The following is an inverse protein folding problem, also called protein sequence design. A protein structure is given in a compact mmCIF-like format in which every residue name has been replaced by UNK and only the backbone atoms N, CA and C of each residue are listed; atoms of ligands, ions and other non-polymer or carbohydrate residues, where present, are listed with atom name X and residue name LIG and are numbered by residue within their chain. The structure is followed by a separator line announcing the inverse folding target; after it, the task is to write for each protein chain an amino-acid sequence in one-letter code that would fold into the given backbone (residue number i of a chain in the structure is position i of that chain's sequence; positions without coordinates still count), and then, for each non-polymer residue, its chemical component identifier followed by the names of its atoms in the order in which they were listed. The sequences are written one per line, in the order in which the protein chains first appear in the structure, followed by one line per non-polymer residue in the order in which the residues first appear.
data_IF_837864819761
#
_entry.id   IF_837864819761
#
_cell.length_a   1.000
_cell.length_b   1.000
_cell.length_c   1.000
_cell.angle_alpha   90.00
_cell.angle_beta   90.00
_cell.angle_gamma   90.00
#
_symmetry.space_group_name_H-M   'P 1'
#
loop_
_entity.id
_entity.type
_entity.pdbx_description
1 polymer ?
#
# COMPACT_ATOMS: atom_id res chain seq x y z
N UNK A 1 53.61 1.35 -16.79
CA UNK A 1 53.01 0.91 -15.29
C UNK A 1 51.59 1.96 -15.94
N UNK A 2 52.34 3.36 -16.23
CA UNK A 2 51.87 4.88 -16.32
C UNK A 2 50.41 4.14 -17.56
N UNK A 3 50.59 3.80 -18.87
CA UNK A 3 50.06 3.52 -19.51
C UNK A 3 49.02 2.43 -19.28
N UNK A 4 48.95 1.54 -18.73
CA UNK A 4 47.96 0.54 -18.30
C UNK A 4 46.96 0.89 -17.41
N UNK A 5 47.65 2.17 -16.44
CA UNK A 5 46.78 3.08 -15.78
C UNK A 5 45.62 3.95 -16.11
N UNK A 6 46.34 4.77 -17.29
CA UNK A 6 45.55 5.60 -18.39
C UNK A 6 44.59 4.64 -18.84
N UNK A 7 44.63 3.70 -19.49
CA UNK A 7 43.66 3.03 -20.54
C UNK A 7 42.65 2.36 -19.44
N UNK A 8 42.99 2.06 -18.26
CA UNK A 8 42.22 1.65 -16.98
C UNK A 8 41.11 2.87 -16.44
N UNK A 9 41.46 4.21 -16.91
CA UNK A 9 40.47 4.91 -16.73
C UNK A 9 39.83 5.60 -17.49
N UNK A 10 41.00 5.70 -19.03
CA UNK A 10 39.69 5.92 -19.97
C UNK A 10 38.23 4.52 -19.99
N UNK A 11 38.65 3.69 -19.47
CA UNK A 11 37.80 2.14 -19.35
C UNK A 11 36.55 2.65 -18.48
N UNK A 12 37.00 3.24 -17.50
CA UNK A 12 36.43 4.00 -16.21
C UNK A 12 35.50 4.71 -16.62
N UNK A 13 36.00 5.61 -16.89
CA UNK A 13 34.81 6.99 -17.90
C UNK A 13 34.22 6.55 -19.06
N UNK A 14 34.40 5.72 -20.06
CA UNK A 14 33.63 5.32 -20.66
C UNK A 14 32.54 4.61 -20.03
N UNK A 15 32.34 3.96 -19.42
CA UNK A 15 31.72 2.69 -18.57
C UNK A 15 30.49 3.98 -17.91
N UNK A 16 31.49 4.49 -16.82
CA UNK A 16 30.68 5.55 -16.43
C UNK A 16 29.51 6.42 -17.54
N UNK A 17 30.01 6.74 -18.40
CA UNK A 17 29.37 8.13 -19.17
C UNK A 17 28.01 6.78 -20.07
N UNK A 18 28.33 5.81 -20.29
CA UNK A 18 27.70 4.96 -20.82
C UNK A 18 26.35 4.30 -19.85
N UNK A 19 26.69 4.09 -18.78
CA UNK A 19 25.94 4.18 -17.46
C UNK A 19 24.82 4.80 -16.79
N UNK A 20 25.63 6.70 -16.65
CA UNK A 20 24.80 7.54 -17.42
C UNK A 20 23.76 7.85 -18.07
N UNK A 21 24.29 7.54 -19.67
CA UNK A 21 23.45 7.76 -20.52
C UNK A 21 22.44 6.61 -20.55
N UNK A 22 22.59 5.19 -19.99
CA UNK A 22 21.49 4.49 -20.31
C UNK A 22 20.56 4.82 -18.97
N UNK A 23 20.71 4.98 -17.77
CA UNK A 23 19.91 5.99 -16.90
C UNK A 23 19.23 7.00 -17.39
N UNK A 24 19.69 7.90 -17.52
CA UNK A 24 18.78 9.20 -18.00
C UNK A 24 18.06 8.53 -19.07
N UNK A 25 18.38 7.82 -20.55
CA UNK A 25 17.49 7.39 -21.21
C UNK A 25 16.45 6.59 -20.74
N UNK A 26 16.17 5.70 -19.91
CA UNK A 26 15.40 4.97 -19.23
C UNK A 26 14.23 6.18 -18.01
N UNK A 27 14.83 6.95 -17.58
CA UNK A 27 13.95 8.24 -16.60
C UNK A 27 13.34 8.84 -17.99
N UNK A 28 14.30 9.18 -18.66
CA UNK A 28 13.35 10.14 -20.03
C UNK A 28 12.14 9.44 -20.87
N UNK A 29 12.41 7.60 -20.78
CA UNK A 29 11.30 7.12 -21.46
C UNK A 29 10.30 6.85 -20.87
N UNK A 30 10.28 6.55 -19.71
CA UNK A 30 9.71 6.62 -18.45
C UNK A 30 8.44 7.72 -17.73
N UNK A 31 9.21 8.93 -17.81
CA UNK A 31 9.17 10.66 -17.87
C UNK A 31 8.03 11.05 -18.64
N UNK A 32 8.47 10.78 -20.02
CA UNK A 32 8.09 11.11 -20.91
C UNK A 32 6.43 10.47 -21.23
N UNK A 33 6.40 9.25 -20.68
CA UNK A 33 5.28 8.79 -21.50
C UNK A 33 4.30 8.05 -20.21
N UNK A 34 4.40 7.11 -19.10
CA UNK A 34 3.99 6.47 -18.14
C UNK A 34 3.32 7.48 -17.13
N UNK A 35 4.27 7.93 -16.96
CA UNK A 35 4.39 9.30 -15.79
C UNK A 35 4.57 10.93 -16.46
N UNK A 36 3.80 11.25 -17.95
CA UNK A 36 3.81 12.29 -18.38
C UNK A 36 2.96 12.85 -17.22
N UNK A 37 3.67 14.95 -17.42
CA UNK A 37 2.24 15.85 -16.66
C UNK A 37 2.88 16.37 -15.73
N UNK A 38 2.69 16.99 -14.96
CA UNK A 38 2.69 18.33 -14.04
C UNK A 38 2.41 18.50 -12.69
N UNK A 39 1.49 16.93 -12.21
CA UNK A 39 1.12 16.66 -10.82
C UNK A 39 2.21 16.19 -9.54
N UNK A 40 2.15 16.84 -8.53
CA UNK A 40 3.06 16.17 -7.46
C UNK A 40 3.09 14.80 -7.76
N UNK A 41 1.97 14.33 -7.80
CA UNK A 41 1.85 12.97 -7.66
C UNK A 41 2.88 12.24 -8.63
N UNK A 42 2.83 12.51 -10.39
CA UNK A 42 3.58 12.78 -11.06
C UNK A 42 5.03 12.64 -11.13
N UNK A 43 5.05 13.80 -10.44
CA UNK A 43 6.82 14.43 -10.05
C UNK A 43 7.21 13.29 -8.76
N UNK A 44 6.60 13.16 -7.75
CA UNK A 44 6.74 11.73 -7.24
C UNK A 44 7.07 10.61 -7.53
N UNK A 45 6.41 10.19 -8.40
CA UNK A 45 6.42 8.85 -9.11
C UNK A 45 7.69 8.93 -10.08
N UNK A 46 8.17 10.57 -10.65
CA UNK A 46 9.38 10.09 -11.55
C UNK A 46 10.60 10.32 -10.28
N UNK A 47 10.25 10.34 -9.08
CA UNK A 47 11.99 10.97 -8.24
C UNK A 47 12.18 8.97 -8.34
N UNK A 48 11.48 8.25 -8.38
CA UNK A 48 11.39 6.44 -7.86
C UNK A 48 11.62 6.00 -9.39
N UNK A 49 11.43 6.43 -10.65
CA UNK A 49 12.05 5.37 -11.68
C UNK A 49 13.83 5.41 -11.90
N UNK A 50 14.41 6.20 -11.32
CA UNK A 50 15.90 5.90 -11.33
C UNK A 50 16.16 5.07 -10.52
N UNK A 51 15.87 5.45 -9.17
CA UNK A 51 16.53 4.28 -8.50
C UNK A 51 15.33 2.84 -8.23
N UNK A 52 14.56 2.25 -8.69
CA UNK A 52 13.77 1.31 -9.20
C UNK A 52 14.53 0.68 -9.71
N UNK A 53 14.65 0.97 -10.96
CA UNK A 53 15.20 0.77 -12.29
C UNK A 53 16.75 0.12 -11.31
N UNK A 54 17.72 1.64 -11.15
CA UNK A 54 18.60 0.68 -10.73
C UNK A 54 18.91 -0.28 -9.38
N UNK A 55 18.00 -0.42 -8.66
CA UNK A 55 18.12 -1.30 -7.37
C UNK A 55 17.34 -3.12 -7.90
N UNK A 56 16.70 -2.63 -9.09
CA UNK A 56 16.41 -3.94 -9.76
C UNK A 56 17.76 -4.47 -10.35
N UNK A 57 18.19 -3.88 -11.72
CA UNK A 57 19.93 -4.06 -11.90
C UNK A 57 20.63 -4.73 -11.17
N UNK A 58 21.33 -3.68 -10.11
CA UNK A 58 22.53 -4.41 -9.32
C UNK A 58 22.02 -5.27 -8.21
N UNK A 59 20.52 -5.43 -7.61
CA UNK A 59 20.03 -6.68 -7.13
C UNK A 59 20.40 -8.16 -8.38
N UNK A 60 19.73 -8.08 -9.00
CA UNK A 60 19.87 -9.32 -10.13
C UNK A 60 21.48 -9.50 -10.58
N UNK A 61 22.21 -8.49 -10.60
CA UNK A 61 23.63 -8.85 -10.96
C UNK A 61 24.46 -9.21 -10.02
N UNK A 62 24.18 -8.57 -8.77
CA UNK A 62 24.54 -9.37 -7.46
C UNK A 62 24.37 -10.53 -6.73
N UNK A 63 23.18 -11.77 -7.80
CA UNK A 63 22.80 -12.71 -7.15
C UNK A 63 24.00 -13.91 -7.55
N UNK A 64 24.89 -13.63 -8.63
CA UNK A 64 26.09 -15.07 -8.65
C UNK A 64 27.56 -14.56 -7.37
N UNK A 65 27.95 -13.48 -7.06
CA UNK A 65 28.39 -13.27 -5.85
C UNK A 65 27.65 -13.80 -4.73
N UNK A 66 26.96 -13.89 -4.42
CA UNK A 66 26.08 -14.01 -3.00
C UNK A 66 25.97 -15.69 -3.19
N UNK A 67 25.39 -16.55 -3.78
CA UNK A 67 25.89 -17.28 -4.63
C UNK A 67 27.05 -18.32 -4.06
N UNK A 68 27.87 -17.51 -4.50
CA UNK A 68 29.48 -17.66 -4.11
C UNK A 68 29.68 -17.58 -3.22
N UNK A 69 29.49 -16.60 -2.44
CA UNK A 69 29.94 -16.57 -0.80
C UNK A 69 28.86 -17.55 -0.33
N UNK A 70 27.90 -17.68 -0.37
CA UNK A 70 27.26 -18.77 0.45
C UNK A 70 28.10 -19.93 0.30
N UNK A 71 28.42 -20.34 -1.10
CA UNK A 71 28.37 -21.99 -2.07
C UNK A 71 30.08 -22.08 -1.17
N UNK A 72 30.86 -21.48 -1.30
CA UNK A 72 32.28 -21.46 -0.58
C UNK A 72 31.72 -21.52 0.84
N UNK A 73 31.19 -21.66 1.81
CA UNK A 73 31.48 -21.12 2.92
C UNK A 73 32.04 -20.22 3.68
N UNK A 74 31.49 -18.71 2.99
CA UNK A 74 32.06 -17.53 3.12
C UNK A 74 33.75 -17.11 2.91
N UNK A 75 34.35 -18.16 1.99
CA UNK A 75 35.41 -17.96 1.79
C UNK A 75 35.69 -17.53 0.47
N UNK A 76 36.09 -15.93 0.80
CA UNK A 76 35.89 -15.07 -0.30
C UNK A 76 36.97 -14.49 -1.40
N UNK A 77 38.24 -15.60 -1.42
CA UNK A 77 39.27 -16.12 -1.61
C UNK A 77 38.43 -17.01 -3.06
N UNK A 78 37.47 -17.72 -2.83
CA UNK A 78 36.44 -18.34 -3.61
C UNK A 78 35.78 -18.06 -4.33
N UNK A 79 35.14 -16.71 -4.18
CA UNK A 79 34.16 -15.95 -4.71
C UNK A 79 34.69 -15.08 -6.02
N UNK A 80 34.09 -16.04 -7.27
CA UNK A 80 34.64 -15.61 -8.69
C UNK A 80 34.99 -14.06 -9.36
N UNK A 81 36.09 -14.40 -9.32
CA UNK A 81 36.90 -13.28 -9.87
C UNK A 81 36.70 -12.46 -11.34
N UNK A 82 35.08 -12.29 -11.39
CA UNK A 82 34.93 -11.16 -12.10
C UNK A 82 35.07 -9.76 -11.97
N UNK A 83 35.87 -9.34 -11.70
CA UNK A 83 36.02 -8.08 -11.21
C UNK A 83 36.20 -6.70 -12.09
N UNK A 84 36.96 -7.05 -12.91
CA UNK A 84 37.01 -6.26 -14.54
C UNK A 84 35.96 -6.27 -15.43
N UNK A 85 35.33 -6.98 -15.41
CA UNK A 85 34.39 -7.14 -16.37
C UNK A 85 32.84 -7.42 -15.93
N UNK A 86 32.54 -7.23 -14.54
CA UNK A 86 31.34 -7.03 -13.97
C UNK A 86 31.35 -6.39 -12.40
N UNK A 87 32.31 -6.66 -11.79
CA UNK A 87 32.11 -6.15 -10.08
C UNK A 87 32.20 -4.39 -10.61
N UNK A 88 34.31 -4.17 -10.97
CA UNK A 88 34.07 -2.64 -11.55
C UNK A 88 32.81 -1.88 -12.44
N UNK A 89 32.75 -2.31 -13.50
CA UNK A 89 31.28 -1.99 -14.39
C UNK A 89 30.27 -1.51 -13.48
N UNK A 90 29.67 -2.76 -12.62
CA UNK A 90 28.59 -2.59 -11.57
C UNK A 90 28.89 -1.56 -10.78
N UNK A 91 29.73 -1.23 -10.20
CA UNK A 91 30.70 -0.29 -9.13
C UNK A 91 30.57 1.14 -9.99
N UNK A 92 30.36 0.94 -10.98
CA UNK A 92 30.69 2.64 -11.58
C UNK A 92 29.09 2.71 -12.13
N UNK A 93 28.34 1.72 -12.12
CA UNK A 93 27.03 1.73 -13.25
C UNK A 93 26.10 2.28 -11.22
N UNK A 94 26.84 1.86 -10.69
CA UNK A 94 25.96 2.59 -9.47
C UNK A 94 26.33 3.34 -8.77
N UNK A 95 27.83 3.95 -9.14
CA UNK A 95 27.60 5.43 -9.00
C UNK A 95 27.46 6.74 -9.84
N UNK A 96 27.36 6.19 -11.09
CA UNK A 96 26.73 7.04 -12.10
C UNK A 96 25.23 6.40 -11.92
N UNK A 97 24.04 5.57 -11.09
CA UNK A 97 22.95 6.09 -10.87
C UNK A 97 23.13 7.08 -9.54
N UNK A 98 23.35 7.35 -8.57
CA UNK A 98 23.60 8.09 -7.60
C UNK A 98 23.88 9.32 -7.71
N UNK A 99 24.93 9.42 -8.87
CA UNK A 99 25.23 11.10 -9.58
C UNK A 99 24.15 11.21 -10.50
N UNK A 100 23.55 10.33 -11.14
CA UNK A 100 22.13 10.86 -11.85
C UNK A 100 20.94 10.92 -11.43
N UNK A 101 20.43 10.52 -10.09
CA UNK A 101 19.58 10.85 -8.75
C UNK A 101 19.87 11.94 -8.49
N UNK A 102 20.84 12.40 -7.93
CA UNK A 102 20.96 13.99 -7.33
C UNK A 102 20.89 14.58 -8.80
N UNK A 103 21.67 14.76 -9.68
CA UNK A 103 21.08 15.33 -10.79
C UNK A 103 19.83 15.67 -11.26
N UNK A 104 19.36 14.77 -11.66
CA UNK A 104 17.85 14.70 -11.65
C UNK A 104 16.89 15.59 -10.50
N UNK A 105 17.22 14.73 -9.46
CA UNK A 105 16.71 15.33 -8.13
C UNK A 105 17.35 16.61 -8.09
N UNK A 106 18.52 17.67 -8.26
CA UNK A 106 18.46 18.72 -8.11
C UNK A 106 17.41 19.70 -9.46
N UNK A 107 17.12 19.25 -10.48
CA UNK A 107 17.02 19.94 -11.33
C UNK A 107 14.89 19.76 -11.49
N UNK A 108 14.87 18.27 -11.05
CA UNK A 108 13.54 18.17 -11.66
C UNK A 108 12.75 17.69 -10.64
N UNK A 109 12.74 17.33 -9.31
CA UNK A 109 12.33 17.02 -7.88
C UNK A 109 12.88 17.51 -6.60
N UNK A 110 13.11 18.27 -6.53
CA UNK A 110 14.42 19.02 -5.69
C UNK A 110 13.18 18.73 -4.50
N UNK A 111 11.80 19.25 -4.46
CA UNK A 111 11.29 18.95 -3.03
C UNK A 111 10.79 17.44 -2.59
N UNK A 112 11.17 16.61 -3.14
CA UNK A 112 10.92 15.47 -3.17
C UNK A 112 12.61 14.39 -2.27
N UNK A 113 13.41 15.13 -2.54
CA UNK A 113 14.74 14.76 -1.99
C UNK A 113 15.25 15.20 -0.62
N UNK A 114 15.24 14.11 -0.12
CA UNK A 114 15.40 14.33 1.45
C UNK A 114 16.73 14.29 1.89
N UNK A 115 17.31 15.34 2.82
CA UNK A 115 18.44 15.50 2.83
C UNK A 115 18.72 14.67 3.70
N UNK A 116 18.66 13.54 4.79
CA UNK A 116 19.17 12.89 5.27
C UNK A 116 19.91 11.49 4.35
N UNK A 117 18.66 10.77 3.64
CA UNK A 117 18.14 9.81 2.49
C UNK A 117 18.64 9.80 1.29
N UNK A 118 18.59 11.07 1.02
CA UNK A 118 19.25 11.62 -0.51
C UNK A 118 20.66 12.33 -0.92
N UNK A 119 20.59 13.30 -0.51
CA UNK A 119 21.34 14.21 -0.26
C UNK A 119 23.00 13.26 -0.11
N UNK A 120 23.35 13.32 1.18
CA UNK A 120 24.03 12.96 2.33
C UNK A 120 24.45 12.05 2.17
N UNK A 121 23.63 10.96 2.05
CA UNK A 121 23.36 9.57 1.71
C UNK A 121 24.36 9.05 0.45
N UNK A 122 23.41 9.27 -0.63
CA UNK A 122 24.29 9.02 -2.42
C UNK A 122 25.57 9.58 -2.19
N UNK A 123 26.14 10.99 -1.86
CA UNK A 123 27.47 12.03 -1.83
C UNK A 123 28.51 10.81 -0.94
N UNK A 124 27.98 10.10 0.58
CA UNK A 124 28.82 9.37 1.15
C UNK A 124 29.27 8.13 0.28
N UNK A 125 28.02 7.27 -0.38
CA UNK A 125 28.28 6.64 -1.29
C UNK A 125 28.80 6.33 -2.43
N UNK A 126 28.87 7.79 -3.06
CA UNK A 126 29.61 7.94 -4.77
C UNK A 126 31.17 7.78 -3.91
N UNK A 127 31.50 8.93 -2.76
CA UNK A 127 32.65 8.48 -2.15
C UNK A 127 33.70 7.11 -2.18
N UNK A 128 32.48 6.69 -1.70
CA UNK A 128 32.69 5.13 -1.05
C UNK A 128 32.89 3.97 -2.06
N UNK A 129 32.32 4.28 -3.24
CA UNK A 129 32.13 3.26 -4.26
C UNK A 129 33.64 4.17 -5.06
N UNK A 130 33.89 4.78 -4.80
CA UNK A 130 35.58 5.56 -5.44
C UNK A 130 36.51 4.98 -4.56
N UNK A 131 36.57 4.54 -3.14
CA UNK A 131 37.38 4.47 -2.31
C UNK A 131 37.68 2.38 -2.91
N UNK A 132 36.50 2.01 -3.21
CA UNK A 132 36.35 0.62 -3.25
C UNK A 132 37.18 0.60 -4.58
N UNK A 133 36.70 1.00 -5.80
CA UNK A 133 37.08 1.23 -6.86
C UNK A 133 38.69 1.20 -6.94
N UNK A 134 39.11 2.16 -6.11
CA UNK A 134 40.57 2.39 -6.37
C UNK A 134 41.34 0.96 -5.53
N UNK A 135 40.87 0.70 -4.36
CA UNK A 135 41.63 -0.91 -3.43
C UNK A 135 41.29 -1.45 -4.09
N UNK A 136 40.13 -1.77 -5.03
CA UNK A 136 39.84 -3.44 -5.92
C UNK A 136 38.88 -4.14 -4.91
N UNK A 137 38.32 -3.49 -4.00
CA UNK A 137 37.44 -4.26 -2.91
C UNK A 137 36.06 -4.30 -3.95
N UNK A 138 35.73 -4.22 -5.41
CA UNK A 138 34.74 -4.15 -5.65
C UNK A 138 33.70 -5.32 -5.81
N UNK A 139 34.29 -6.49 -5.25
CA UNK A 139 33.76 -7.55 -5.48
C UNK A 139 32.81 -7.54 -4.28
N UNK A 140 33.59 -7.48 -3.12
CA UNK A 140 32.44 -7.44 -1.41
C UNK A 140 31.40 -6.45 -1.91
N UNK A 141 31.51 -4.93 -2.51
CA UNK A 141 30.75 -4.44 -3.36
C UNK A 141 29.62 -5.18 -3.48
N UNK A 142 30.46 -5.61 -5.13
CA UNK A 142 29.05 -6.32 -6.17
C UNK A 142 28.00 -7.37 -5.30
N UNK A 143 28.60 -8.19 -4.03
CA UNK A 143 28.04 -9.26 -3.44
C UNK A 143 27.06 -8.62 -2.19
N UNK A 144 27.48 -7.05 -1.81
CA UNK A 144 26.50 -6.62 -1.40
C UNK A 144 25.27 -5.95 -1.73
N UNK A 145 25.38 -5.55 -3.39
CA UNK A 145 24.21 -4.99 -4.08
C UNK A 145 23.00 -5.85 -3.58
N UNK A 146 22.89 -6.93 -3.50
CA UNK A 146 21.28 -7.66 -3.16
C UNK A 146 20.99 -7.09 -1.95
N UNK A 147 21.56 -5.93 -1.25
CA UNK A 147 21.28 -5.20 -0.24
C UNK A 147 20.32 -4.09 -0.86
N UNK A 148 20.02 -3.84 -2.21
CA UNK A 148 19.21 -2.92 -2.86
C UNK A 148 17.19 -3.50 -3.13
N UNK A 149 17.09 -5.20 -3.08
CA UNK A 149 15.97 -5.95 -3.39
C UNK A 149 14.67 -5.06 -2.45
N UNK A 150 14.98 -4.60 -1.01
CA UNK A 150 14.37 -3.79 -0.61
C UNK A 150 13.81 -2.42 -1.15
N UNK A 151 14.77 -1.76 -1.78
CA UNK A 151 14.62 -0.74 -2.12
C UNK A 151 13.83 -0.60 -3.78
N UNK A 152 14.15 -1.81 -4.12
CA UNK A 152 13.62 -2.39 -5.54
C UNK A 152 12.21 -2.51 -5.17
N UNK A 153 12.04 -3.25 -4.19
CA UNK A 153 10.23 -3.61 -3.71
C UNK A 153 9.47 -2.06 -3.66
N UNK A 154 10.41 -1.34 -2.66
CA UNK A 154 9.72 0.35 -2.64
C UNK A 154 9.47 0.61 -3.33
N UNK A 155 10.27 1.20 -4.44
CA UNK A 155 10.02 1.90 -5.62
C UNK A 155 8.80 0.98 -6.17
N UNK A 156 9.01 0.42 -6.91
CA UNK A 156 7.74 -0.63 -7.05
C UNK A 156 6.54 -0.24 -7.08
N UNK A 157 5.96 -0.30 -5.60
CA UNK A 157 5.37 0.28 -4.48
C UNK A 157 4.99 1.72 -4.77
N UNK A 158 5.90 2.76 -5.32
CA UNK A 158 5.53 4.15 -5.18
C UNK A 158 5.58 4.08 -6.59
N UNK A 159 5.79 3.71 -7.32
CA UNK A 159 5.80 3.16 -8.79
C UNK A 159 4.46 3.71 -9.19
N UNK A 160 3.56 2.00 -8.50
CA UNK A 160 2.03 1.67 -8.43
C UNK A 160 1.82 1.23 -7.40
N UNK A 161 0.87 2.10 -6.60
CA UNK A 161 0.39 1.92 -5.62
C UNK A 161 -0.55 0.45 -5.35
N UNK A 162 -0.83 0.01 -6.50
CA UNK A 162 -1.16 -1.70 -6.34
C UNK A 162 -0.54 -2.34 -5.92
N UNK A 163 1.03 -2.47 -6.45
CA UNK A 163 2.33 -3.66 -6.11
C UNK A 163 2.33 -3.16 -4.80
N UNK A 164 2.28 -2.15 -4.07
CA UNK A 164 2.58 -2.21 -2.75
C UNK A 164 2.30 -2.96 -1.91
N UNK A 165 3.89 -3.76 -1.06
CA UNK A 165 3.32 -4.59 -0.13
C UNK A 165 4.50 -4.00 1.05
N UNK A 166 3.96 -3.96 2.03
CA UNK A 166 4.71 -3.55 3.65
C UNK A 166 5.11 -4.90 4.01
N UNK A 167 4.59 -6.11 3.90
CA UNK A 167 5.46 -7.17 3.94
C UNK A 167 6.66 -7.67 2.89
N UNK A 168 6.07 -7.33 1.95
CA UNK A 168 7.45 -7.81 0.97
C UNK A 168 8.56 -7.04 1.25
N UNK A 169 8.36 -5.52 1.70
CA UNK A 169 9.04 -4.71 1.94
C UNK A 169 10.13 -5.01 3.40
N UNK A 170 9.48 -5.23 4.27
CA UNK A 170 10.24 -5.23 5.78
C UNK A 170 10.59 -6.53 5.88
N UNK A 171 10.19 -7.50 4.77
CA UNK A 171 11.03 -9.02 5.55
C UNK A 171 11.87 -8.84 4.58
N UNK A 172 12.26 -8.93 3.16
CA UNK A 172 13.20 -8.44 2.18
C UNK A 172 14.40 -7.53 3.00
N UNK A 173 14.01 -6.41 3.79
CA UNK A 173 14.88 -5.44 4.48
C UNK A 173 15.91 -5.96 5.19
N UNK A 174 14.81 -7.00 6.35
CA UNK A 174 15.29 -7.73 7.01
C UNK A 174 16.39 -8.59 6.81
N UNK A 175 15.98 -9.53 6.08
CA UNK A 175 16.81 -11.13 5.20
C UNK A 175 17.85 -10.10 4.75
N UNK A 176 17.97 -9.44 3.75
CA UNK A 176 19.08 -8.71 3.17
C UNK A 176 19.70 -7.34 4.12
N UNK A 177 19.43 -6.77 4.68
CA UNK A 177 20.67 -5.66 5.33
C UNK A 177 20.30 -5.62 6.59
N UNK A 178 19.95 -7.12 7.52
CA UNK A 178 20.39 -7.41 8.37
C UNK A 178 21.11 -9.12 8.37
N UNK A 179 20.00 -9.80 8.35
CA UNK A 179 20.76 -11.33 8.75
C UNK A 179 21.76 -11.22 7.59
N UNK A 180 21.64 -11.04 5.76
CA UNK A 180 22.65 -11.31 4.52
C UNK A 180 23.91 -10.11 5.10
N UNK A 181 23.39 -8.66 5.87
CA UNK A 181 24.90 -7.84 6.24
C UNK A 181 25.85 -8.31 7.12
N UNK A 182 25.09 -9.17 8.33
CA UNK A 182 25.89 -9.94 9.26
C UNK A 182 26.57 -10.78 9.07
N UNK A 183 25.76 -11.71 7.97
CA UNK A 183 26.68 -12.35 7.60
C UNK A 183 27.93 -11.95 6.58
N UNK A 184 27.62 -11.03 5.86
CA UNK A 184 28.74 -10.38 5.38
C UNK A 184 29.95 -10.19 6.14
N UNK A 185 29.47 -9.10 7.09
CA UNK A 185 30.77 -8.83 8.47
C UNK A 185 31.40 -9.60 8.64
N UNK A 186 30.55 -10.83 9.28
CA UNK A 186 31.19 -12.48 9.70
C UNK A 186 32.31 -13.24 9.04
N UNK A 187 31.46 -13.10 7.71
CA UNK A 187 32.71 -13.77 6.06
C UNK A 187 33.83 -12.71 6.38
N UNK A 188 33.97 -11.14 6.65
CA UNK A 188 35.16 -10.20 6.43
C UNK A 188 35.98 -10.21 7.94
N UNK A 189 35.60 -10.96 8.94
CA UNK A 189 36.28 -11.18 10.26
C UNK A 189 37.10 -12.70 9.99
N UNK A 190 36.89 -13.56 9.08
CA UNK A 190 37.67 -14.41 8.88
C UNK A 190 38.87 -14.36 8.19
N UNK A 191 39.61 -14.89 8.32
CA UNK A 191 41.46 -14.59 7.65
C UNK A 191 41.34 -14.45 6.36
N UNK A 192 40.44 -15.19 5.87
CA UNK A 192 39.87 -15.16 4.14
C UNK A 192 39.32 -14.00 3.67
N UNK A 193 38.27 -13.67 4.21
CA UNK A 193 37.26 -12.22 4.45
C UNK A 193 38.83 -10.84 4.24
N UNK A 194 40.15 -11.15 4.88
CA UNK A 194 40.78 -9.99 4.65
C UNK A 194 41.37 -9.82 3.16
N UNK A 195 41.39 -11.08 2.23
CA UNK A 195 41.61 -11.15 0.49
C UNK A 195 40.39 -10.79 -0.32
N UNK A 196 39.59 -10.66 0.21
CA UNK A 196 38.17 -9.99 -0.61
C UNK A 196 38.66 -10.15 -2.38
N UNK A 197 39.35 -11.09 -2.61
CA UNK A 197 39.78 -11.62 -4.39
C UNK A 197 40.59 -10.43 -4.33
N UNK A 198 41.90 -10.11 -3.76
CA UNK A 198 42.67 -9.09 -3.57
C UNK A 198 43.71 -9.43 -3.50
N UNK A 199 45.07 -9.26 -3.93
CA UNK A 199 46.24 -10.08 -3.49
C UNK A 199 47.17 -9.59 -2.17
N UNK A 200 46.03 -7.84 -1.43
CA UNK A 200 46.97 -7.66 -0.39
C UNK A 200 45.68 -7.85 0.69
N UNK A 201 45.87 -8.07 2.28
CA UNK A 201 45.41 -7.93 3.12
C UNK A 201 44.41 -6.92 3.59
N UNK A 202 43.17 -6.39 3.56
CA UNK A 202 42.51 -5.14 4.35
C UNK A 202 41.56 -5.41 5.00
N UNK A 203 41.71 -4.40 6.06
CA UNK A 203 40.68 -4.27 6.83
C UNK A 203 39.56 -3.35 6.50
N UNK A 204 39.52 -2.81 5.43
CA UNK A 204 38.97 -1.52 4.94
C UNK A 204 37.39 -2.24 4.45
N UNK A 205 37.47 -3.16 3.94
CA UNK A 205 36.04 -3.76 3.46
C UNK A 205 35.06 -4.00 4.84
N UNK A 206 35.92 -4.69 6.03
CA UNK A 206 35.38 -4.93 7.47
C UNK A 206 34.88 -3.61 8.19
N UNK A 207 35.52 -2.58 8.01
CA UNK A 207 35.26 -1.42 8.54
C UNK A 207 34.36 -0.80 7.83
N UNK A 208 34.23 -0.58 6.76
CA UNK A 208 33.05 0.21 5.76
C UNK A 208 31.56 -0.74 6.20
N UNK A 209 31.51 -1.92 5.83
CA UNK A 209 30.27 -2.55 6.67
C UNK A 209 29.76 -2.64 8.15
N UNK A 210 31.06 -2.68 8.79
CA UNK A 210 30.89 -2.81 10.24
C UNK A 210 30.13 -1.32 10.57
N UNK A 211 30.43 0.15 9.48
CA UNK A 211 30.20 1.44 9.87
C UNK A 211 29.06 1.49 9.57
N UNK A 212 28.66 0.98 8.04
CA UNK A 212 27.13 0.85 7.56
C UNK A 212 25.82 -0.12 8.62
N UNK A 213 26.57 -0.71 8.91
CA UNK A 213 25.47 -1.86 10.11
C UNK A 213 24.59 -1.05 10.66
N UNK A 214 24.89 0.10 11.35
CA UNK A 214 24.12 0.18 12.45
C UNK A 214 23.59 0.82 12.29
N UNK A 215 23.04 1.86 11.05
CA UNK A 215 22.44 2.71 10.21
C UNK A 215 21.01 1.74 9.97
N UNK A 216 21.38 0.40 9.26
CA UNK A 216 20.50 -0.56 8.52
C UNK A 216 19.85 -1.56 10.05
N UNK A 217 20.37 -1.49 11.24
CA UNK A 217 19.70 -1.86 12.32
C UNK A 217 18.51 -0.62 12.54
N UNK A 218 18.59 0.55 12.97
CA UNK A 218 18.12 1.74 13.14
C UNK A 218 16.39 1.83 11.94
N UNK A 219 16.97 1.25 10.88
CA UNK A 219 15.95 1.28 9.64
C UNK A 219 15.04 0.02 9.77
N UNK A 220 15.83 -1.11 10.15
CA UNK A 220 14.50 -2.20 10.44
C UNK A 220 13.84 -2.10 11.95
N UNK A 221 14.76 -1.63 12.84
CA UNK A 221 13.81 -1.67 13.93
C UNK A 221 12.12 0.04 13.30
N UNK A 222 13.15 0.96 12.60
CA UNK A 222 11.52 1.80 12.36
C UNK A 222 10.65 0.73 11.29
N UNK A 223 11.13 -0.12 10.28
CA UNK A 223 10.10 -0.45 9.30
C UNK A 223 9.02 -1.83 10.17
N UNK A 224 9.77 -2.57 11.26
CA UNK A 224 8.89 -3.37 11.91
C UNK A 224 7.53 -2.67 12.93
N UNK A 225 8.49 -1.38 13.89
CA UNK A 225 7.22 -1.14 14.14
C UNK A 225 6.04 0.07 13.22
N UNK A 226 6.65 0.56 11.77
CA UNK A 226 5.87 0.93 10.93
C UNK A 226 4.39 0.13 10.76
N UNK A 227 4.83 -1.52 10.51
CA UNK A 227 4.18 -2.23 9.93
C UNK A 227 3.14 -2.53 10.99
N UNK A 228 3.73 -3.41 12.21
CA UNK A 228 3.05 -3.54 13.24
C UNK A 228 2.27 -2.02 13.69
N UNK A 229 2.34 -1.22 13.37
CA UNK A 229 1.41 -0.03 13.52
C UNK A 229 0.20 0.00 12.57
N UNK A 230 0.46 -0.25 11.36
CA UNK A 230 -0.63 -0.22 10.18
C UNK A 230 -1.04 -1.59 10.47
N UNK A 231 -0.21 -2.77 10.87
CA UNK A 231 -1.12 -3.96 11.09
C UNK A 231 -2.30 -3.31 12.13
N UNK A 232 -1.74 -3.14 13.41
CA UNK A 232 -3.12 -2.59 14.10
C UNK A 232 -4.11 -1.79 13.65
N UNK A 233 -3.58 -0.75 12.96
CA UNK A 233 -5.36 0.83 11.99
C UNK A 233 -5.43 -0.36 11.36
N UNK A 234 -4.93 -1.27 10.57
CA UNK A 234 -6.32 -2.04 9.44
C UNK A 234 -6.75 -3.56 10.36
N UNK A 235 -6.01 -3.54 11.75
CA UNK A 235 -6.92 -4.63 12.51
C UNK A 235 -8.20 -3.91 12.76
N UNK A 236 -8.44 -2.84 13.94
CA UNK A 236 -9.20 -2.21 14.39
C UNK A 236 -10.16 -1.28 13.16
N UNK A 237 -9.87 -1.03 11.95
CA UNK A 237 -10.25 -0.65 10.97
C UNK A 237 -11.55 -2.07 10.34
N UNK A 238 -10.86 -3.56 10.59
CA UNK A 238 -11.81 -4.22 9.61
C UNK A 238 -12.80 -4.91 11.07
N UNK A 239 -12.41 -4.53 12.31
CA UNK A 239 -13.27 -4.73 13.53
C UNK A 239 -14.38 -3.80 13.92
N UNK A 240 -14.10 -2.49 13.06
CA UNK A 240 -14.95 -1.17 13.33
C UNK A 240 -16.18 -1.79 12.17
N UNK A 241 -15.62 -2.16 11.01
CA UNK A 241 -16.53 -2.48 9.98
C UNK A 241 -17.36 -3.93 10.18
N UNK A 242 -16.66 -4.90 10.82
CA UNK A 242 -17.56 -6.10 11.47
C UNK A 242 -18.68 -5.15 12.23
N UNK A 243 -18.34 -4.88 13.03
CA UNK A 243 -19.31 -3.75 14.02
C UNK A 243 -20.54 -3.17 13.35
N UNK A 244 -20.23 -2.05 12.44
CA UNK A 244 -21.08 -1.54 11.44
C UNK A 244 -22.00 -2.60 10.81
N UNK A 245 -21.44 -3.50 10.31
CA UNK A 245 -22.03 -4.72 9.39
C UNK A 245 -23.08 -5.68 10.32
N UNK A 246 -22.23 -5.80 11.75
CA UNK A 246 -23.70 -6.67 12.77
C UNK A 246 -24.68 -5.60 13.06
N UNK A 247 -24.30 -4.32 13.43
CA UNK A 247 -25.51 -3.59 13.59
C UNK A 247 -26.23 -3.28 12.35
N UNK A 248 -26.10 -3.24 11.15
CA UNK A 248 -26.66 -3.18 10.24
C UNK A 248 -27.90 -4.47 10.07
N UNK A 249 -27.22 -5.74 10.03
CA UNK A 249 -27.62 -6.92 10.47
C UNK A 249 -29.18 -7.28 11.13
N UNK A 250 -28.37 -7.07 12.54
CA UNK A 250 -29.72 -6.72 13.64
C UNK A 250 -30.45 -5.34 13.12
N UNK A 251 -30.61 -4.58 12.52
CA UNK A 251 -31.41 -3.17 12.37
C UNK A 251 -32.51 -3.70 11.69
N UNK A 252 -31.74 -4.29 10.41
CA UNK A 252 -32.18 -4.56 9.12
C UNK A 252 -33.16 -6.27 9.52
N UNK A 253 -32.55 -7.28 10.69
CA UNK A 253 -33.53 -7.87 11.31
C UNK A 253 -34.86 -7.50 11.91
N UNK A 254 -34.72 -7.07 12.79
CA UNK A 254 -35.89 -6.01 13.46
C UNK A 254 -36.65 -4.79 12.44
N UNK A 255 -36.11 -4.74 11.50
CA UNK A 255 -37.74 -4.29 10.54
C UNK A 255 -38.20 -5.12 9.58
N UNK A 256 -37.24 -6.27 9.77
CA UNK A 256 -38.02 -7.37 8.97
C UNK A 256 -38.95 -8.14 10.39
N UNK A 257 -38.93 -8.16 11.30
CA UNK A 257 -39.71 -8.63 12.74
C UNK A 257 -40.92 -7.52 12.56
N UNK A 258 -41.03 -6.64 12.98
CA UNK A 258 -41.97 -5.43 12.63
C UNK A 258 -42.75 -5.71 11.07
N UNK A 259 -41.88 -5.96 10.19
CA UNK A 259 -42.98 -6.05 9.20
C UNK A 259 -43.99 -7.61 8.79
N UNK A 260 -43.45 -8.60 9.77
CA UNK A 260 -44.00 -9.36 9.59
C UNK A 260 -45.27 -9.44 11.11
N UNK A 261 -45.27 -8.55 11.67
CA UNK A 261 -46.16 -8.38 12.91
C UNK A 261 -47.26 -7.70 12.24
N UNK A 262 -47.21 -6.22 11.37
CA UNK A 262 -47.53 -5.86 10.81
C UNK A 262 -48.57 -6.79 9.47
N UNK A 263 -48.27 -7.98 9.14
CA UNK A 263 -48.57 -8.72 8.01
C UNK A 263 -49.49 -9.74 8.82
N UNK A 264 -49.34 -10.05 10.15
CA UNK A 264 -50.02 -10.87 10.99
C UNK A 264 -51.51 -10.05 11.87
N UNK A 265 -50.89 -8.88 12.11
CA UNK A 265 -51.84 -7.93 12.68
C UNK A 265 -52.94 -8.01 11.24
N UNK A 266 -52.52 -7.80 10.14
CA UNK A 266 -53.65 -8.04 9.11
C UNK A 266 -54.48 -9.07 8.76
N UNK A 267 -53.97 -10.54 8.98
CA UNK A 267 -54.40 -11.43 8.51
C UNK A 267 -55.27 -11.80 10.11
N UNK A 268 -55.37 -11.08 11.16
CA UNK A 268 -56.11 -11.63 12.32
C UNK A 268 -57.36 -10.38 11.85
N UNK A 269 -57.21 -8.86 11.35
CA UNK A 269 -58.17 -8.31 10.93
C UNK A 269 -59.47 -8.69 9.84
N UNK A 270 -58.40 -9.54 8.52
CA UNK A 270 -59.26 -10.28 7.89
C UNK A 270 -59.79 -10.74 8.01
N UNK A 271 -59.83 -11.64 9.19
CA UNK A 271 -60.50 -12.93 9.33
C UNK A 271 -61.81 -11.64 10.68
N UNK A 272 -61.74 -11.49 10.83
CA UNK A 272 -62.38 -10.25 11.70
C UNK A 272 -63.43 -9.19 10.66
N UNK A 273 -63.47 -8.75 9.74
CA UNK A 273 -63.80 -8.24 8.95
C UNK A 273 -64.69 -9.07 8.07
N UNK A 274 -64.56 -10.75 7.94
CA UNK A 274 -65.34 -11.47 7.33
C UNK A 274 -66.18 -11.64 8.51
N UNK A 275 -66.45 -11.37 9.62
CA UNK A 275 -67.27 -11.31 10.43
C UNK A 275 -68.47 -10.70 10.87
N UNK A 276 -67.93 -8.99 10.02
CA UNK A 276 -69.15 -8.10 9.42
C UNK A 276 -69.16 -6.87 10.71
N UNK A 277 -67.75 -5.95 10.48
CA UNK A 277 -68.15 -4.53 10.90
C UNK A 277 -66.60 -4.27 10.33
N UNK A 278 -66.23 -3.31 9.64
CA UNK A 278 -64.49 -2.86 9.21
C UNK A 278 -64.36 -2.32 8.35
N UNK A 279 -63.65 -1.52 8.34
CA UNK A 279 -63.33 -0.08 7.81
C UNK A 279 -61.83 0.06 7.15
N UNK A 280 -61.65 0.81 5.77
CA UNK A 280 -61.02 1.02 4.98
C UNK A 280 -58.72 1.06 4.85
N UNK A 281 -58.84 0.95 6.32
CA UNK A 281 -57.50 0.92 6.42
C UNK A 281 -56.28 0.20 6.35
N UNK A 282 -56.69 -0.63 5.32
CA UNK A 282 -55.79 -1.80 4.84
C UNK A 282 -54.48 -1.63 3.91
N UNK A 283 -54.88 -0.48 2.89
CA UNK A 283 -53.99 -0.28 2.13
C UNK A 283 -52.37 0.71 2.77
N UNK A 284 -52.74 0.58 4.11
CA UNK A 284 -51.50 1.62 4.76
C UNK A 284 -50.72 0.53 4.83
N UNK A 285 -51.19 -0.11 6.52
CA UNK A 285 -50.58 -0.97 6.62
C UNK A 285 -49.60 -1.77 5.83
N UNK A 286 -49.90 -2.63 4.54
CA UNK A 286 -49.59 -3.41 3.62
C UNK A 286 -48.08 -2.29 3.25
N UNK A 287 -48.79 -1.24 2.80
CA UNK A 287 -47.44 -0.23 1.95
C UNK A 287 -46.28 -0.11 3.57
N UNK A 288 -47.02 -0.12 4.67
CA UNK A 288 -45.72 0.13 6.03
C UNK A 288 -44.74 -0.79 5.76
N UNK A 289 -45.36 -2.45 5.81
CA UNK A 289 -45.06 -3.58 5.92
C UNK A 289 -43.84 -3.64 4.59
N UNK A 290 -43.99 -3.14 3.21
CA UNK A 290 -43.34 -3.68 2.14
C UNK A 290 -41.99 -2.24 2.39
N UNK A 291 -42.42 -1.04 2.86
CA UNK A 291 -41.37 0.07 3.34
C UNK A 291 -40.37 -0.71 4.05
N UNK A 292 -41.10 -1.43 5.02
CA UNK A 292 -40.05 -1.70 6.26
C UNK A 292 -38.68 -2.66 5.51
N UNK A 293 -39.40 -3.55 4.82
CA UNK A 293 -38.85 -4.63 3.90
C UNK A 293 -37.58 -4.49 2.77
N UNK A 294 -38.44 -3.12 2.51
CA UNK A 294 -37.14 -2.43 1.29
C UNK A 294 -36.29 -1.43 2.07
N UNK A 295 -36.49 -0.97 2.78
CA UNK A 295 -35.41 -0.64 4.03
C UNK A 295 -33.90 -1.06 4.39
N UNK A 296 -35.09 -2.86 5.07
CA UNK A 296 -34.05 -3.72 5.53
C UNK A 296 -33.12 -4.34 4.27
N UNK A 297 -33.66 -4.05 2.94
CA UNK A 297 -33.14 -4.75 2.17
C UNK A 297 -32.01 -3.73 1.85
N UNK A 298 -32.27 -2.30 1.25
CA UNK A 298 -30.88 -1.39 1.19
C UNK A 298 -30.35 -1.13 2.34
N UNK A 299 -30.56 -1.47 3.46
CA UNK A 299 -29.23 -1.83 4.65
C UNK A 299 -28.19 -2.39 4.65
N UNK A 300 -28.91 -4.09 4.05
CA UNK A 300 -28.07 -4.67 3.48
C UNK A 300 -27.40 -5.06 2.89
N UNK A 301 -27.87 -4.27 1.93
CA UNK A 301 -27.20 -4.29 0.55
C UNK A 301 -25.95 -3.17 0.44
N UNK A 302 -26.16 -2.04 1.32
CA UNK A 302 -24.96 -1.07 1.35
C UNK A 302 -24.13 -1.34 2.23
N UNK A 303 -24.56 -2.46 3.27
CA UNK A 303 -22.91 -2.74 3.85
C UNK A 303 -22.11 -3.87 3.71
N UNK A 304 -23.16 -4.92 3.11
CA UNK A 304 -22.26 -5.91 2.29
C UNK A 304 -22.84 -6.36 0.85
N UNK A 305 -22.81 -5.49 -0.34
CA UNK A 305 -23.35 -5.44 -1.50
C UNK A 305 -22.97 -6.92 -2.26
N UNK A 306 -22.12 -7.21 -1.96
CA UNK A 306 -21.31 -8.34 -2.91
C UNK A 306 -21.93 -9.89 -2.62
N UNK A 307 -21.51 -10.05 -1.03
CA UNK A 307 -21.58 -11.06 -0.18
C UNK A 307 -22.90 -10.96 -0.38
N UNK A 308 -24.17 -10.27 0.12
CA UNK A 308 -25.48 -10.07 0.46
C UNK A 308 -26.03 -10.59 -1.02
N UNK A 309 -25.70 -9.94 -2.17
CA UNK A 309 -25.97 -10.55 -3.96
C UNK A 309 -25.77 -11.62 -4.00
N UNK A 310 -24.95 -12.62 -3.41
CA UNK A 310 -24.58 -13.76 -3.68
C UNK A 310 -25.30 -14.43 -2.83
N UNK A 311 -25.79 -14.19 -1.65
CA UNK A 311 -26.66 -15.18 -0.34
C UNK A 311 -27.81 -15.01 -0.76
N UNK A 312 -28.40 -13.73 -1.85
CA UNK A 312 -29.57 -13.79 -1.97
C UNK A 312 -30.01 -14.85 -3.27
N UNK A 313 -28.98 -14.48 -4.59
CA UNK A 313 -28.93 -14.97 -5.76
C UNK A 313 -29.18 -16.54 -5.77
N UNK A 314 -28.54 -17.11 -4.21
CA UNK A 314 -28.26 -18.67 -4.13
C UNK A 314 -29.45 -18.87 -3.12
N UNK A 315 -30.42 -18.36 -2.45
CA UNK A 315 -31.48 -18.07 -1.81
C UNK A 315 -32.04 -18.55 -3.08
N UNK A 316 -32.74 -17.58 -4.06
CA UNK A 316 -33.31 -17.92 -4.95
C UNK A 316 -33.34 -18.98 -5.84
N UNK A 317 -31.90 -19.64 -5.91
CA UNK A 317 -32.00 -20.80 -7.22
C UNK A 317 -32.11 -22.09 -5.93
N UNK A 318 -31.61 -21.89 -4.64
CA UNK A 318 -32.17 -23.19 -4.01
C UNK A 318 -33.75 -23.28 -4.09
N UNK A 319 -34.55 -22.06 -3.41
CA UNK A 319 -35.82 -22.09 -3.91
C UNK A 319 -36.57 -22.86 -4.71
N UNK A 320 -36.23 -22.17 -6.47
CA UNK A 320 -36.14 -23.43 -7.27
C UNK A 320 -36.10 -24.70 -7.44
N UNK A 321 -34.50 -25.25 -6.91
CA UNK A 321 -34.50 -26.47 -6.67
C UNK A 321 -35.41 -27.27 -5.73
N UNK A 322 -36.01 -26.77 -4.70
CA UNK A 322 -37.06 -27.34 -3.72
C UNK A 322 -38.38 -26.97 -4.57
N UNK A 323 -38.51 -26.73 -5.51
CA UNK A 323 -39.85 -26.74 -6.32
C UNK A 323 -41.11 -25.30 -5.30
N UNK A 324 -40.49 -24.59 -4.64
CA UNK A 324 -40.62 -23.60 -4.32
C UNK A 324 -41.11 -22.42 -4.87
N UNK A 325 -42.18 -22.14 -5.29
CA UNK A 325 -42.57 -20.70 -6.35
C UNK A 325 -41.96 -19.67 -5.45
N UNK A 326 -41.74 -19.11 -5.74
CA UNK A 326 -40.56 -17.67 -5.02
C UNK A 326 -41.27 -16.57 -5.62
N UNK A 327 -42.46 -17.01 -6.39
CA UNK A 327 -43.57 -15.94 -6.62
C UNK A 327 -44.36 -16.00 -5.62
N UNK A 328 -45.23 -17.10 -4.95
CA UNK A 328 -45.60 -17.57 -3.97
C UNK A 328 -45.27 -16.80 -2.73
N UNK A 329 -43.98 -16.67 -2.32
CA UNK A 329 -43.65 -16.30 -0.91
C UNK A 329 -43.56 -14.94 -0.40
N UNK A 330 -43.52 -14.74 0.23
CA UNK A 330 -43.81 -13.34 1.43
C UNK A 330 -42.08 -12.79 1.42
N UNK A 331 -42.38 -11.31 0.73
CA UNK A 331 -40.71 -11.00 0.46
C UNK A 331 -39.74 -10.98 2.00
N UNK A 332 -40.40 -10.32 3.00
CA UNK A 332 -39.72 -10.84 4.61
C UNK A 332 -39.35 -11.92 4.23
N UNK A 333 -39.52 -13.22 4.19
CA UNK A 333 -39.57 -14.62 4.38
C UNK A 333 -38.35 -14.68 3.72
N UNK A 334 -37.81 -14.74 2.31
CA UNK A 334 -36.83 -14.71 1.37
C UNK A 334 -36.02 -13.92 1.52
N UNK A 335 -36.30 -12.31 1.93
CA UNK A 335 -35.39 -12.10 2.80
C UNK A 335 -34.36 -12.50 3.98
N UNK A 336 -35.19 -13.14 4.83
CA UNK A 336 -34.15 -13.92 5.97
C UNK A 336 -34.04 -14.80 5.98
N UNK A 337 -34.40 -15.73 4.78
CA UNK A 337 -33.67 -16.99 4.21
C UNK A 337 -32.33 -16.89 3.67
N UNK A 338 -32.19 -15.61 3.11
CA UNK A 338 -30.98 -15.19 2.28
C UNK A 338 -30.17 -14.58 3.51
N UNK A 339 -30.54 -13.65 4.60
CA UNK A 339 -29.92 -13.60 5.44
C UNK A 339 -29.16 -14.75 6.49
N UNK A 340 -30.15 -15.98 6.41
CA UNK A 340 -29.75 -16.78 7.24
C UNK A 340 -28.83 -17.59 6.74
N UNK A 341 -28.38 -17.89 5.27
CA UNK A 341 -27.55 -18.14 4.51
C UNK A 341 -26.16 -17.30 4.20
N UNK A 342 -26.57 -16.17 4.43
CA UNK A 342 -25.38 -14.86 4.60
C UNK A 342 -24.79 -14.97 5.85
N UNK A 343 -25.03 -15.45 7.22
CA UNK A 343 -24.39 -15.63 8.34
C UNK A 343 -24.01 -16.99 8.45
N UNK A 344 -24.72 -18.08 7.71
CA UNK A 344 -24.24 -19.53 8.03
C UNK A 344 -22.82 -19.63 6.91
N UNK A 345 -22.46 -19.11 5.96
CA UNK A 345 -21.64 -19.41 5.22
C UNK A 345 -20.29 -18.94 5.60
N UNK A 346 -20.45 -17.48 6.58
CA UNK A 346 -19.37 -16.68 6.94
C UNK A 346 -18.42 -17.81 8.20
N UNK A 347 -19.03 -18.85 8.62
CA UNK A 347 -18.32 -19.35 9.54
C UNK A 347 -17.34 -20.28 8.99
N UNK A 348 -17.31 -20.08 7.64
CA UNK A 348 -16.65 -21.17 6.39
C UNK A 348 -15.30 -20.47 6.15
N UNK A 349 -15.39 -19.00 5.69
CA UNK A 349 -14.86 -18.36 4.99
C UNK A 349 -13.73 -17.43 6.05
N UNK A 350 -12.63 -17.58 6.06
CA UNK A 350 -11.64 -16.38 6.65
C UNK A 350 -11.67 -15.73 5.86
N UNK A 351 -11.48 -14.18 6.76
CA UNK A 351 -10.93 -13.03 5.86
C UNK A 351 -10.37 -12.53 5.25
N UNK A 352 -11.93 -11.28 4.45
CA UNK A 352 -11.46 -10.78 3.56
C UNK A 352 -10.43 -9.65 3.98
N UNK A 353 -9.16 -9.22 3.79
CA UNK A 353 -8.40 -7.94 4.24
C UNK A 353 -8.95 -6.74 3.71
N UNK A 354 -9.01 -5.94 4.31
CA UNK A 354 -9.79 -4.67 3.92
C UNK A 354 -8.88 -3.85 3.10
N UNK A 355 -9.02 -3.24 1.42
CA UNK A 355 -7.94 -2.75 1.16
C UNK A 355 -7.81 -1.13 2.11
N UNK A 356 -6.43 -0.88 1.58
CA UNK A 356 -5.41 -0.11 2.51
C UNK A 356 -5.81 1.26 1.72
N UNK A 357 -6.24 2.00 2.08
CA UNK A 357 -6.73 3.77 2.55
C UNK A 357 -5.52 4.38 1.49
N UNK A 358 -5.89 4.94 0.50
CA UNK A 358 -4.35 5.79 0.14
C UNK A 358 -3.86 7.08 0.60
N UNK A 359 -4.31 7.28 2.02
CA UNK A 359 -3.88 8.06 3.04
C UNK A 359 -3.01 7.98 3.81
N UNK A 360 -2.85 6.41 3.85
CA UNK A 360 -1.69 6.33 4.63
C UNK A 360 0.04 6.50 3.63
N UNK A 361 -0.28 7.11 2.55
CA UNK A 361 0.79 7.20 1.74
C UNK A 361 1.85 8.39 2.53
N UNK A 362 2.15 9.22 3.38
CA UNK A 362 2.63 9.86 3.57
C UNK A 362 3.67 9.50 4.61
N UNK A 363 3.31 8.34 5.70
CA UNK A 363 3.80 7.72 6.39
C UNK A 363 5.04 7.14 6.45
N UNK A 364 4.95 6.34 4.49
CA UNK A 364 6.37 5.47 3.79
C UNK A 364 7.86 6.87 3.85
N UNK A 365 7.33 8.14 3.66
CA UNK A 365 8.38 8.42 3.26
C UNK A 365 8.62 9.49 4.03
N UNK A 366 8.45 9.95 4.81
CA UNK A 366 8.41 10.19 6.16
C UNK A 366 9.50 9.22 6.80
N UNK A 367 9.36 7.79 6.56
CA UNK A 367 10.20 6.58 7.00
C UNK A 367 11.82 6.93 6.71
N UNK A 368 12.10 7.81 5.30
CA UNK A 368 13.25 7.24 5.09
C UNK A 368 14.10 8.97 5.17
N UNK A 369 12.75 9.92 5.50
CA UNK A 369 12.88 11.07 6.05
C UNK A 369 13.56 11.41 7.43
N UNK A 370 14.86 12.03 8.04
CA UNK A 370 14.45 11.83 9.38
C UNK A 370 13.68 13.00 9.80
N UNK A 371 12.95 13.57 9.06
CA UNK A 371 12.11 15.36 9.29
C UNK A 371 10.98 15.90 8.18
N UNK A 372 10.17 15.12 8.29
CA UNK A 372 8.81 15.42 8.26
C UNK A 372 7.46 14.82 8.93
N UNK A 373 7.11 16.27 8.47
CA UNK A 373 5.27 16.18 9.14
C UNK A 373 4.54 16.46 8.17
N UNK A 374 3.03 15.65 7.85
CA UNK A 374 1.87 15.27 7.89
C UNK A 374 1.44 16.63 6.87
N UNK A 375 1.15 16.29 5.60
CA UNK A 375 -0.05 17.33 4.62
C UNK A 375 -1.06 16.77 4.93
N UNK A 376 -2.56 17.60 4.52
CA UNK A 376 -3.53 17.57 4.63
C UNK A 376 -4.26 16.57 3.54
N UNK A 377 -5.24 15.29 3.64
CA UNK A 377 -6.01 14.99 2.22
C UNK A 377 -7.09 15.67 1.89
N UNK A 378 -7.38 15.54 0.75
CA UNK A 378 -8.44 16.70 -0.12
C UNK A 378 -9.75 16.10 0.11
N UNK A 379 -10.87 17.27 0.23
CA UNK A 379 -12.44 17.50 0.22
C UNK A 379 -13.19 17.07 -0.60
N UNK A 380 -13.92 16.27 -0.35
CA UNK A 380 -14.57 15.69 -1.57
C UNK A 380 -16.21 16.04 -1.68
N UNK A 381 -16.69 16.15 -2.95
CA UNK A 381 -17.47 16.62 -3.39
C UNK A 381 -19.07 15.49 -3.02
N UNK A 382 -20.31 16.04 -3.18
CA UNK A 382 -21.78 15.23 -3.07
C UNK A 382 -21.73 15.24 -4.37
N UNK A 383 -22.34 13.64 -4.65
CA UNK A 383 -22.75 13.31 -6.27
C UNK A 383 -24.42 13.08 -6.13
N UNK A 384 -25.55 14.16 -6.83
CA UNK A 384 -26.66 13.39 -6.98
C UNK A 384 -27.46 12.99 -8.36
N UNK A 385 -27.58 12.04 -7.85
CA UNK A 385 -28.21 11.31 -8.08
C UNK A 385 -28.33 9.46 -8.58
N UNK A 386 -29.96 8.54 -8.27
CA UNK A 386 -29.47 7.46 -8.35
C UNK A 386 -30.18 6.73 -9.61
N UNK A 387 -29.78 5.67 -9.95
CA UNK A 387 -30.01 4.47 -10.58
C UNK A 387 -31.40 3.58 -9.61
N UNK A 388 -32.36 2.87 -10.34
CA UNK A 388 -33.15 2.45 -10.07
C UNK A 388 -32.70 0.74 -10.24
N UNK A 389 -32.70 -0.28 -9.39
CA UNK A 389 -32.09 -1.62 -9.65
C UNK A 389 -33.68 -2.61 -9.30
N UNK A 390 -34.11 -3.29 -10.06
CA UNK A 390 -35.32 -4.37 -9.85
C UNK A 390 -34.30 -5.41 -9.17
N UNK A 391 -35.14 -6.09 -8.07
CA UNK A 391 -34.51 -7.49 -7.22
C UNK A 391 -35.34 -8.34 -7.45
N UNK A 392 -36.67 -8.15 -8.51
CA UNK A 392 -37.87 -9.01 -8.88
C UNK A 392 -38.89 -8.49 -7.89
N UNK A 393 -39.80 -9.01 -8.27
CA UNK A 393 -41.15 -8.95 -7.77
C UNK A 393 -41.89 -6.97 -7.28
N UNK A 394 -41.14 -6.15 -8.42
CA UNK A 394 -41.02 -4.60 -8.01
C UNK A 394 -40.86 -4.41 -6.69
N UNK A 395 -39.29 -5.05 -6.71
CA UNK A 395 -38.83 -4.25 -5.08
C UNK A 395 -37.24 -3.74 -6.10
N UNK A 396 -37.84 -2.44 -5.93
CA UNK A 396 -37.06 -0.78 -6.68
C UNK A 396 -36.10 -0.60 -6.09
N UNK A 397 -34.98 -1.04 -5.53
CA UNK A 397 -34.24 -0.09 -4.97
C UNK A 397 -33.70 1.11 -5.21
N UNK A 398 -33.92 2.13 -5.41
CA UNK A 398 -33.11 3.63 -5.88
C UNK A 398 -31.44 3.82 -5.07
N UNK A 399 -30.71 2.77 -6.06
CA UNK A 399 -29.10 3.11 -5.62
C UNK A 399 -28.15 4.51 -5.83
N UNK A 400 -27.64 5.50 -5.53
CA UNK A 400 -27.03 6.21 -5.65
C UNK A 400 -26.03 5.72 -7.44
N UNK A 401 -25.75 6.63 -8.24
CA UNK A 401 -25.14 6.08 -9.76
C UNK A 401 -23.65 5.79 -9.33
N UNK A 402 -23.40 5.94 -7.98
CA UNK A 402 -21.64 5.63 -7.74
C UNK A 402 -21.18 4.36 -7.35
N UNK A 403 -22.04 3.21 -7.47
CA UNK A 403 -21.94 2.19 -7.32
C UNK A 403 -21.78 1.01 -8.69
N UNK A 404 -20.68 0.85 -9.60
CA UNK A 404 -20.58 -0.01 -10.54
C UNK A 404 -18.86 0.05 -9.62
N UNK A 405 -18.50 -1.18 -9.03
CA UNK A 405 -17.18 -1.79 -8.85
C UNK A 405 -16.52 -1.89 -10.67
N UNK A 406 -15.99 -0.43 -11.22
CA UNK A 406 -15.55 -0.66 -12.23
C UNK A 406 -14.21 -1.42 -12.19
N UNK A 407 -14.24 -2.89 -12.82
CA UNK A 407 -13.02 -3.46 -13.19
C UNK A 407 -12.00 -3.12 -12.91
N UNK A 408 -11.09 -2.72 -11.89
CA UNK A 408 -10.25 -2.30 -11.43
C UNK A 408 -9.90 -1.75 -10.21
N UNK A 409 -10.68 -2.00 -9.37
CA UNK A 409 -9.83 -2.14 -7.61
C UNK A 409 -9.80 -0.74 -6.61
N UNK A 410 -10.82 0.15 -6.65
CA UNK A 410 -10.95 0.90 -5.88
C UNK A 410 -12.25 0.56 -4.90
N UNK A 411 -12.19 0.51 -3.81
CA UNK A 411 -13.17 0.61 -2.91
C UNK A 411 -12.92 1.97 -2.16
N UNK A 412 -14.21 3.00 -2.30
CA UNK A 412 -14.05 4.08 -1.12
C UNK A 412 -14.99 3.43 -0.13
N UNK A 413 -15.07 3.67 0.83
CA UNK A 413 -15.69 3.84 2.46
C UNK A 413 -16.05 5.14 2.23
N UNK A 414 -17.75 5.80 1.69
CA UNK A 414 -18.05 7.10 2.52
C UNK A 414 -18.77 6.49 3.63
N UNK A 415 -17.99 6.85 4.87
CA UNK A 415 -18.57 7.04 5.71
C UNK A 415 -18.99 8.70 6.42
N UNK A 416 -19.99 8.54 6.64
CA UNK A 416 -20.57 9.75 7.26
C UNK A 416 -20.43 10.09 8.41
N UNK A 417 -19.49 10.73 8.51
CA UNK A 417 -19.14 11.40 9.29
C UNK A 417 -20.04 12.48 10.37
N UNK A 418 -20.74 12.10 11.54
CA UNK A 418 -21.60 13.06 11.89
C UNK A 418 -20.75 14.65 12.33
N UNK A 419 -20.60 15.53 11.87
CA UNK A 419 -19.97 16.56 12.57
C UNK A 419 -21.04 16.97 13.75
N UNK A 420 -20.40 17.27 14.52
CA UNK A 420 -20.17 17.35 16.29
C UNK A 420 -20.87 18.55 16.49
N UNK A 421 -21.77 19.21 15.53
CA UNK A 421 -21.59 20.79 16.45
C UNK A 421 -22.34 20.94 17.96
N UNK A 422 -21.21 21.33 17.85
CA UNK A 422 -20.32 22.14 19.37
C UNK A 422 -20.99 21.59 20.41
N UNK A 423 -20.46 20.72 21.64
CA UNK A 423 -19.99 20.98 22.86
C UNK A 423 -18.83 20.52 23.58
N UNK A 424 -17.83 20.97 22.58
CA UNK A 424 -16.58 20.95 23.57
C UNK A 424 -16.75 21.45 24.68
N UNK A 425 -15.57 20.91 25.82
CA UNK A 425 -15.24 21.69 26.51
C UNK A 425 -14.59 22.70 26.89
N UNK A 426 -13.89 24.03 27.48
CA UNK A 426 -13.22 24.96 27.16
C UNK A 426 -11.60 24.78 26.51
N UNK A 427 -10.61 23.29 26.73
CA UNK A 427 -10.09 22.94 26.29
C UNK A 427 -9.77 22.93 25.37
N UNK A 428 -10.77 22.07 24.33
CA UNK A 428 -10.65 22.13 23.29
C UNK A 428 -11.42 23.17 22.01
N UNK A 429 -12.02 23.96 22.67
CA UNK A 429 -12.12 25.49 22.20
C UNK A 429 -10.70 26.47 21.99
N UNK A 430 -9.88 26.57 22.67
CA UNK A 430 -8.47 27.26 23.36
C UNK A 430 -7.51 26.33 22.00
N UNK A 431 -7.39 24.99 21.86
CA UNK A 431 -6.69 24.69 20.93
C UNK A 431 -7.36 24.58 19.63
N UNK A 432 -8.48 24.88 19.27
CA UNK A 432 -9.02 24.94 17.94
C UNK A 432 -8.33 26.66 17.08
N UNK A 433 -8.58 27.41 18.33
CA UNK A 433 -8.44 28.78 18.63
C UNK A 433 -7.05 28.86 18.06
N UNK A 434 -5.71 28.23 19.21
CA UNK A 434 -4.56 28.11 18.48
C UNK A 434 -4.28 27.51 17.37
N UNK A 435 -4.64 26.38 16.91
CA UNK A 435 -4.73 26.03 15.81
C UNK A 435 -4.63 26.95 13.89
N UNK A 436 -5.99 27.41 14.52
CA UNK A 436 -6.27 28.75 13.03
C UNK A 436 -5.42 30.28 13.33
N UNK A 437 -4.63 30.43 14.52
CA UNK A 437 -4.00 31.39 15.03
C UNK A 437 -2.13 31.11 14.21
N UNK A 438 -2.24 29.30 14.43
CA UNK A 438 -0.99 29.15 13.45
C UNK A 438 -1.06 29.30 12.01
N UNK A 439 -2.63 28.92 11.51
CA UNK A 439 -2.14 28.47 10.07
C UNK A 439 -2.43 30.09 9.61
N UNK A 440 -3.17 31.40 10.34
CA UNK A 440 -2.72 32.92 9.73
C UNK A 440 -1.42 33.29 9.80
N UNK A 441 -0.93 33.09 10.66
CA UNK A 441 0.77 33.19 10.38
C UNK A 441 1.54 32.64 9.64
N UNK A 442 1.60 31.84 8.92
CA UNK A 442 1.71 30.82 7.73
C UNK A 442 1.50 31.17 6.63
N UNK A 443 0.62 32.52 6.58
CA UNK A 443 0.35 32.69 5.41
C UNK A 443 0.78 34.07 5.23
N UNK A 444 1.60 34.70 5.67
CA UNK A 444 2.08 36.29 5.54
C UNK A 444 3.67 36.02 5.36
N UNK A 445 3.99 34.99 5.52
CA UNK A 445 5.83 35.08 4.97
C UNK A 445 5.81 34.91 3.35
N UNK A 446 6.06 36.03 2.93
CA UNK A 446 6.60 36.93 1.53
C UNK A 446 7.31 36.65 1.95
N UNK A 447 8.68 35.89 1.19
CA UNK A 447 9.97 36.02 1.01
C UNK A 447 10.54 36.38 -0.29
N UNK A 448 11.69 37.41 -0.22
CA UNK A 448 12.01 38.07 -1.88
C UNK A 448 12.80 37.37 -2.22
#
# INVERSE_FOLDING_TARGET
MERFAELAADIRIQTFAASVALIQMVYQLFASTLYAGKSDEQMRKRSWIITTFSAFLVSCVSLPYVFDLLYSGMLWTEVTPHRELIADPLTMFFTAYLASDLGVGMLCYRKFVNVSSGWVHHSVYIVLCLILLRNRWTNCFATGLIMEVPTWIMGIGALNPKLRSYWAFTLSFVLTRIVFHAIVIYSLVLPTGRYVNAALPSFGPLIICSLAFPMHVVWAYKSIRSLIRRMHKLSAQAKELELERKAAIEEATRMLDSADSLQQQQGIYQLSQTLGTGTRAEPEVRARARALVSNAVYKLWHNAPEAWRKSYSEEIEQCKQQGLDVASMPRSTLVRRALGRHLLDRSKRGHNIPAVNEDDEDDLEDWMSVTSMNGPAPAHQIPRGGRKVSLGKGINISMPRELEPLLNGQNYIVSEFPVERERGTRRQRIVGEMRRRLEVARRDMVVF
#
